data_IF_583794852787
#
_entry.id   IF_583794852787
#
_cell.length_a   1.000
_cell.length_b   1.000
_cell.length_c   1.000
_cell.angle_alpha   90.00
_cell.angle_beta   90.00
_cell.angle_gamma   90.00
#
_symmetry.space_group_name_H-M   'P 1'
#
loop_
_entity.id
_entity.type
_entity.pdbx_description
1 polymer ?
#
# COMPACT_ATOMS: atom_id res chain seq x y z
N UNK A 1 -15.02 5.75 -15.79
CA UNK A 1 -14.27 4.71 -16.30
C UNK A 1 -12.79 4.82 -16.43
N UNK A 2 -12.15 3.41 -16.33
CA UNK A 2 -10.69 4.03 -15.35
C UNK A 2 -10.36 4.75 -16.89
N UNK A 3 -9.77 5.87 -16.89
CA UNK A 3 -9.05 6.23 -17.88
C UNK A 3 -7.63 5.55 -18.88
N UNK A 4 -7.73 5.37 -20.04
CA UNK A 4 -6.34 4.90 -20.08
C UNK A 4 -5.04 5.30 -20.09
N UNK A 5 -4.76 6.27 -19.43
CA UNK A 5 -3.53 7.00 -18.74
C UNK A 5 -3.41 6.52 -17.46
N UNK A 6 -4.61 6.57 -16.56
CA UNK A 6 -4.25 6.21 -15.05
C UNK A 6 -3.87 4.72 -15.30
N UNK A 7 -4.54 3.35 -16.23
CA UNK A 7 -3.81 2.27 -16.46
C UNK A 7 -2.53 2.04 -16.83
N UNK A 8 -2.07 3.17 -17.27
CA UNK A 8 -0.60 3.17 -18.08
C UNK A 8 0.58 3.47 -16.88
N UNK A 9 -0.30 4.22 -16.35
CA UNK A 9 0.67 4.58 -14.65
C UNK A 9 0.80 3.66 -14.17
N UNK A 10 -0.91 3.02 -13.31
CA UNK A 10 -0.87 2.27 -13.06
C UNK A 10 0.43 0.94 -13.21
N UNK A 11 0.44 0.51 -14.35
CA UNK A 11 0.58 -0.38 -14.68
C UNK A 11 2.33 -0.37 -14.72
N UNK A 12 2.68 0.74 -15.24
CA UNK A 12 4.32 1.30 -14.68
C UNK A 12 4.68 0.95 -13.38
N UNK A 13 4.25 1.56 -12.50
CA UNK A 13 4.09 1.26 -10.74
C UNK A 13 4.31 -0.10 -10.47
N UNK A 14 3.54 -1.18 -10.95
CA UNK A 14 3.09 -2.51 -10.54
C UNK A 14 4.30 -3.17 -11.00
N UNK A 15 4.58 -2.26 -12.45
CA UNK A 15 6.15 -2.87 -13.20
C UNK A 15 7.23 -3.07 -12.41
N UNK A 16 7.66 -1.72 -11.55
CA UNK A 16 8.45 -1.69 -10.45
C UNK A 16 8.59 -2.13 -9.79
N UNK A 17 7.24 -3.06 -8.92
CA UNK A 17 7.27 -3.55 -7.50
C UNK A 17 7.36 -5.10 -7.58
N UNK A 18 8.28 -5.57 -6.77
CA UNK A 18 9.07 -7.24 -7.12
C UNK A 18 7.87 -7.74 -7.10
N UNK A 19 6.89 -7.79 -6.27
CA UNK A 19 5.83 -8.67 -6.30
C UNK A 19 4.75 -8.46 -7.20
N UNK A 20 4.24 -7.10 -7.50
CA UNK A 20 3.29 -6.88 -8.90
C UNK A 20 3.98 -7.14 -10.40
N UNK A 21 5.28 -6.99 -9.94
CA UNK A 21 5.62 -7.51 -11.64
C UNK A 21 5.63 -8.58 -12.12
N UNK A 22 5.31 -9.55 -11.48
CA UNK A 22 5.30 -10.84 -11.68
C UNK A 22 3.81 -11.38 -12.44
N UNK A 23 2.91 -10.66 -10.80
CA UNK A 23 1.39 -10.81 -10.83
C UNK A 23 0.48 -10.30 -11.48
N UNK A 24 0.92 -9.05 -12.02
CA UNK A 24 0.68 -8.10 -13.18
C UNK A 24 1.09 -8.19 -14.64
N UNK A 25 0.75 -9.32 -15.17
CA UNK A 25 1.24 -9.51 -16.84
C UNK A 25 0.48 -9.13 -17.58
N UNK A 26 -0.77 -8.46 -17.53
CA UNK A 26 -1.59 -8.44 -18.64
C UNK A 26 -2.74 -7.08 -18.33
N UNK A 27 -3.29 -6.36 -19.10
CA UNK A 27 -4.61 -5.65 -19.23
C UNK A 27 -5.73 -5.68 -18.26
N UNK A 28 -6.44 -7.14 -18.09
CA UNK A 28 -7.10 -7.96 -17.40
C UNK A 28 -6.90 -8.32 -16.02
N UNK A 29 -6.00 -8.71 -15.80
CA UNK A 29 -5.09 -9.08 -14.37
C UNK A 29 -4.92 -7.50 -13.82
N UNK A 30 -4.50 -6.56 -14.56
CA UNK A 30 -4.66 -5.14 -13.43
C UNK A 30 -6.08 -4.50 -13.69
N UNK A 31 -7.22 -5.04 -14.44
CA UNK A 31 -8.24 -4.26 -14.12
C UNK A 31 -9.07 -5.36 -12.85
N UNK A 32 -8.73 -6.62 -12.78
CA UNK A 32 -8.92 -7.24 -11.34
C UNK A 32 -8.42 -7.17 -10.15
N UNK A 33 -7.08 -6.66 -10.47
CA UNK A 33 -6.63 -6.20 -9.01
C UNK A 33 -6.17 -4.44 -9.10
N UNK A 34 -7.11 -3.61 -9.26
CA UNK A 34 -6.64 -2.45 -9.83
C UNK A 34 -7.21 -1.38 -7.94
N UNK A 35 -8.29 -1.78 -7.30
CA UNK A 35 -8.34 -1.55 -6.21
C UNK A 35 -7.38 -1.82 -5.09
N UNK A 36 -6.41 -2.60 -5.03
CA UNK A 36 -5.64 -3.31 -4.50
C UNK A 36 -3.92 -2.94 -4.82
N UNK A 37 -3.93 -2.65 -6.07
CA UNK A 37 -2.58 -1.92 -6.47
C UNK A 37 -2.99 -0.43 -6.45
N UNK A 38 -3.66 0.01 -6.18
CA UNK A 38 -4.02 1.52 -5.49
C UNK A 38 -3.96 1.93 -4.07
N UNK A 39 -4.72 1.00 -3.23
CA UNK A 39 -4.36 1.26 -2.14
C UNK A 39 -2.92 0.84 -1.99
N UNK A 40 -2.27 -0.28 -2.50
CA UNK A 40 -0.77 -0.57 -2.03
C UNK A 40 0.33 0.59 -2.66
N UNK A 41 -0.02 0.83 -3.93
CA UNK A 41 0.37 2.55 -4.15
C UNK A 41 0.70 3.53 -3.39
N UNK A 42 -1.08 4.36 -2.69
CA UNK A 42 -0.93 5.04 -1.43
C UNK A 42 -0.33 4.96 -0.48
N UNK A 43 -0.09 3.95 0.02
CA UNK A 43 0.44 3.11 1.14
C UNK A 43 2.33 3.37 1.04
N UNK A 44 2.77 2.52 -0.10
CA UNK A 44 4.27 3.43 -0.45
C UNK A 44 4.49 4.74 -0.69
N UNK A 45 3.68 5.37 -0.66
CA UNK A 45 3.87 6.69 -1.21
C UNK A 45 3.68 7.59 0.06
N UNK A 46 3.00 7.11 1.36
CA UNK A 46 2.71 7.61 2.49
C UNK A 46 4.36 7.16 3.05
N UNK A 47 4.46 5.61 3.21
CA UNK A 47 5.76 5.43 3.85
C UNK A 47 6.97 6.00 3.48
N UNK A 48 7.04 6.87 2.42
CA UNK A 48 8.34 7.20 1.63
C UNK A 48 8.58 8.87 2.87
N UNK A 49 7.09 9.37 3.27
CA UNK A 49 7.46 10.58 3.90
C UNK A 49 7.15 10.50 5.40
N UNK A 50 6.05 9.58 5.59
CA UNK A 50 6.49 9.09 7.46
C UNK A 50 7.58 8.54 7.65
N UNK A 51 8.23 9.34 8.38
CA UNK A 51 9.73 9.28 9.12
C UNK A 51 9.11 8.72 10.40
N UNK A 52 9.37 7.24 10.08
CA UNK A 52 9.10 6.65 11.68
C UNK A 52 8.82 7.37 12.89
N UNK A 53 7.12 6.70 12.89
CA UNK A 53 6.47 7.66 14.33
C UNK A 53 7.92 6.73 15.44
N UNK A 54 7.91 7.82 16.21
CA UNK A 54 8.44 6.94 17.80
C UNK A 54 7.98 6.29 18.25
N UNK A 55 8.23 4.95 17.96
CA UNK A 55 7.41 3.92 18.91
C UNK A 55 7.82 4.27 20.75
N UNK A 56 6.46 4.49 21.00
CA UNK A 56 6.34 4.91 22.92
C UNK A 56 6.41 3.59 23.24
N UNK A 57 7.99 3.12 23.14
CA UNK A 57 7.82 1.38 23.68
C UNK A 57 7.86 1.83 25.54
N UNK A 58 7.29 2.78 26.31
CA UNK A 58 6.96 2.50 28.11
C UNK A 58 5.59 2.81 27.74
N UNK A 59 4.57 2.74 26.49
CA UNK A 59 3.01 3.14 26.72
C UNK A 59 2.66 1.47 27.83
N UNK A 60 2.00 2.27 28.62
CA UNK A 60 1.81 1.30 29.87
C UNK A 60 0.33 1.61 30.27
N UNK A 61 -0.74 2.37 29.45
CA UNK A 61 -1.79 2.76 29.45
C UNK A 61 -2.82 1.59 29.55
N UNK A 62 -2.38 0.32 28.75
CA UNK A 62 -3.44 -0.69 29.82
C UNK A 62 -3.41 -1.61 30.43
N UNK A 63 -2.60 -1.67 31.39
CA UNK A 63 -2.01 -1.98 32.78
C UNK A 63 -2.92 -0.81 33.92
N UNK A 64 -3.37 -0.10 33.76
CA UNK A 64 -4.23 1.16 34.69
C UNK A 64 -5.69 0.43 34.97
N UNK A 65 -6.18 -0.01 33.50
CA UNK A 65 -7.74 -0.87 33.99
C UNK A 65 -7.83 -2.20 34.29
N UNK A 66 -7.07 -3.22 35.01
CA UNK A 66 -7.29 -4.43 35.65
C UNK A 66 -7.23 -4.41 37.01
N UNK A 67 -8.30 -4.07 37.21
CA UNK A 67 -8.50 -4.18 38.94
C UNK A 67 -8.30 -5.70 39.37
N UNK A 68 -7.47 -5.67 40.61
CA UNK A 68 -7.59 -7.78 40.78
C UNK A 68 -8.45 -8.17 41.77
#
# INVERSE_FOLDING_TARGET
GRNHRDMCVLFRWACQDNFWSGNVLSPAKLRDKWTQLEINRNKQQAGVTAGKPKLDLTNTDWIYGVEL
#
